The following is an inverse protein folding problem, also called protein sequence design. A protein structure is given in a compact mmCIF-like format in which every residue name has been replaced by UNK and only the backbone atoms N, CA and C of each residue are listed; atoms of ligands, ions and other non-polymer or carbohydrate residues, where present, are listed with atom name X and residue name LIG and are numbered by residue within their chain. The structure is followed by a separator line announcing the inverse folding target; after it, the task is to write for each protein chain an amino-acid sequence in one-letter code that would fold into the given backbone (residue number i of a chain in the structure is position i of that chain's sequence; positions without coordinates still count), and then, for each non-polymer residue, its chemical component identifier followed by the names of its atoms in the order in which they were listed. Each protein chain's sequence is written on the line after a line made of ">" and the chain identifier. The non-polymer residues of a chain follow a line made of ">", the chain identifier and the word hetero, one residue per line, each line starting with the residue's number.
data_IF_187607844563
#
_entry.id   IF_187607844563
#
_cell.length_a   1.000
_cell.length_b   1.000
_cell.length_c   1.000
_cell.angle_alpha   90.00
_cell.angle_beta   90.00
_cell.angle_gamma   90.00
#
_symmetry.space_group_name_H-M   'P 1'
#
loop_
_entity.id
_entity.type
_entity.pdbx_description
1 polymer ?
#
# COMPACT_ATOMS: atom_id res chain seq x y z
N UNK A 1 6.95 -0.47 0.30
CA UNK A 1 6.80 -0.80 1.91
C UNK A 1 5.91 0.61 2.44
N UNK A 2 5.29 0.51 3.35
CA UNK A 2 4.59 1.15 3.75
C UNK A 2 4.77 1.24 5.20
N UNK A 3 4.05 1.93 6.83
CA UNK A 3 4.23 2.04 7.65
C UNK A 3 2.60 2.83 8.17
N UNK A 4 1.70 2.36 8.61
CA UNK A 4 0.74 3.41 9.49
C UNK A 4 0.89 4.09 10.51
N UNK A 5 0.85 5.66 10.34
CA UNK A 5 1.02 6.67 11.21
C UNK A 5 0.62 6.65 12.65
N UNK A 6 0.94 5.63 13.04
CA UNK A 6 0.08 5.67 14.40
C UNK A 6 0.76 6.31 15.84
N UNK A 7 2.08 7.21 15.19
CA UNK A 7 2.76 8.03 16.25
C UNK A 7 1.79 9.54 15.49
N UNK A 8 0.84 9.52 14.80
CA UNK A 8 -0.09 10.63 14.50
C UNK A 8 -1.70 10.39 14.90
N UNK A 9 -2.05 9.03 14.71
CA UNK A 9 -3.35 8.65 14.64
C UNK A 9 -3.74 7.86 15.39
N UNK A 10 -4.22 7.56 16.71
CA UNK A 10 -4.25 6.44 17.47
C UNK A 10 -4.90 5.19 16.54
N UNK A 11 -4.87 3.95 16.98
CA UNK A 11 -5.58 3.09 16.39
C UNK A 11 -7.08 3.04 16.36
N UNK A 12 -7.67 3.67 17.18
CA UNK A 12 -9.09 3.70 16.93
C UNK A 12 -9.62 4.52 15.65
N UNK A 13 -8.81 5.62 15.16
CA UNK A 13 -9.31 6.08 14.29
C UNK A 13 -8.79 5.18 12.78
N UNK A 14 -8.07 3.97 12.91
CA UNK A 14 -8.08 3.26 11.82
C UNK A 14 -9.84 2.24 12.00
N UNK A 15 -10.47 3.23 11.69
CA UNK A 15 -11.94 2.57 11.64
C UNK A 15 -12.29 0.90 10.90
N UNK A 16 -13.18 0.58 11.24
CA UNK A 16 -13.32 -0.96 10.30
C UNK A 16 -13.96 -0.67 8.89
N UNK A 17 -14.74 0.45 9.06
CA UNK A 17 -15.37 1.42 7.51
C UNK A 17 -14.17 1.72 6.82
N UNK A 18 -13.10 2.16 7.28
CA UNK A 18 -12.02 3.04 6.38
C UNK A 18 -10.90 1.70 6.14
N UNK A 19 -11.11 0.71 7.00
CA UNK A 19 -10.46 -0.25 6.56
C UNK A 19 -10.89 -1.00 5.57
N UNK A 20 -12.01 -1.41 5.15
CA UNK A 20 -13.16 -1.80 4.51
C UNK A 20 -13.01 -1.45 3.14
N UNK A 21 -13.09 -0.03 2.95
CA UNK A 21 -12.48 0.61 1.91
C UNK A 21 -10.95 0.48 1.55
N UNK A 22 -10.28 0.48 2.43
CA UNK A 22 -9.52 0.38 2.10
C UNK A 22 -8.71 -0.91 0.80
N UNK A 23 -9.13 -2.46 2.18
CA UNK A 23 -9.31 -3.92 1.29
C UNK A 23 -10.11 -3.15 -0.01
N UNK A 24 -11.03 -3.12 0.04
CA UNK A 24 -11.98 -2.85 -1.70
C UNK A 24 -11.12 -1.96 -2.69
N UNK A 25 -10.27 -1.68 -2.26
CA UNK A 25 -9.66 -0.27 -3.25
C UNK A 25 -8.26 -1.25 -3.64
N UNK A 26 -7.42 -2.17 -2.75
CA UNK A 26 -6.63 -2.90 -2.74
C UNK A 26 -6.96 -4.03 -3.53
N UNK A 27 -8.21 -4.49 -3.26
CA UNK A 27 -8.54 -5.63 -4.15
C UNK A 27 -8.97 -5.05 -5.91
N UNK A 28 -9.57 -4.24 -5.77
CA UNK A 28 -9.51 -3.32 -7.32
C UNK A 28 -8.60 -3.12 -8.37
N UNK A 29 -7.36 -2.85 -7.39
CA UNK A 29 -6.01 -2.29 -7.67
C UNK A 29 -5.34 -4.21 -8.46
N UNK A 30 -6.00 -5.23 -7.61
CA UNK A 30 -5.26 -6.31 -7.71
C UNK A 30 -6.42 -6.89 -8.74
N UNK A 31 -7.57 -6.68 -8.92
CA UNK A 31 -7.97 -7.24 -10.30
C UNK A 31 -7.74 -6.47 -11.36
N UNK A 32 -7.09 -5.26 -11.12
CA UNK A 32 -6.70 -4.37 -12.44
C UNK A 32 -5.11 -4.64 -13.09
N UNK A 33 -4.60 -5.42 -12.22
CA UNK A 33 -3.33 -6.51 -12.54
C UNK A 33 -2.10 -5.28 -11.83
N UNK A 34 -2.71 -4.32 -11.03
CA UNK A 34 -1.38 -3.24 -10.48
C UNK A 34 -1.08 -3.42 -9.43
N UNK A 35 -1.78 -4.29 -8.20
CA UNK A 35 -1.50 -5.04 -7.07
C UNK A 35 -0.80 -6.13 -7.79
N UNK A 36 0.24 -7.03 -7.41
CA UNK A 36 0.62 -8.01 -7.88
C UNK A 36 0.67 -8.73 -6.52
N UNK A 37 1.27 -8.66 -6.10
CA UNK A 37 1.05 -9.35 -4.16
C UNK A 37 1.04 -8.24 -3.29
N UNK A 38 0.29 -8.72 -2.16
CA UNK A 38 0.45 -7.90 -0.91
C UNK A 38 1.05 -8.67 0.50
N UNK A 39 1.19 -8.24 1.15
CA UNK A 39 1.71 -8.71 2.52
C UNK A 39 1.47 -7.41 3.86
N UNK A 40 0.88 -7.90 5.07
CA UNK A 40 0.90 -7.18 6.07
C UNK A 40 2.25 -7.11 7.11
N UNK A 41 2.86 -6.45 6.90
CA UNK A 41 4.24 -6.05 8.10
C UNK A 41 4.10 -7.14 9.15
N UNK A 42 4.89 -7.59 9.64
CA UNK A 42 4.65 -8.37 11.14
C UNK A 42 5.71 -7.88 12.23
N UNK A 43 6.57 -6.48 12.02
CA UNK A 43 7.12 -5.91 12.56
C UNK A 43 6.67 -4.78 13.32
N UNK A 44 5.55 -4.11 12.79
CA UNK A 44 5.27 -2.85 12.85
C UNK A 44 3.79 -2.57 12.02
N UNK A 45 2.84 -2.22 11.86
CA UNK A 45 1.49 -1.94 11.09
C UNK A 45 1.97 -1.10 9.91
N UNK A 46 1.87 -1.74 9.03
CA UNK A 46 1.89 -1.49 7.39
C UNK A 46 1.64 -2.63 6.83
N UNK A 47 2.22 -1.97 5.31
CA UNK A 47 2.52 -3.78 4.23
C UNK A 47 3.06 -3.27 3.20
N UNK A 48 3.54 -4.54 2.77
CA UNK A 48 5.07 -4.47 1.61
C UNK A 48 3.94 -4.97 0.83
N UNK A 49 3.98 -4.14 -0.95
CA UNK A 49 3.83 -4.54 -2.11
C UNK A 49 3.90 -4.52 -3.46
N UNK A 50 3.84 -5.32 -3.50
CA UNK A 50 4.48 -5.77 -4.85
C UNK A 50 3.49 -5.17 -6.17
N UNK A 51 4.02 -3.93 -6.98
CA UNK A 51 3.54 -3.26 -8.11
C UNK A 51 3.61 -3.74 -9.19
N UNK A 52 2.81 -3.81 -10.10
CA UNK A 52 3.35 -4.45 -11.72
C UNK A 52 2.58 -2.63 -12.13
N UNK A 53 3.47 -1.32 -12.83
CA UNK A 53 2.86 -0.29 -13.57
C UNK A 53 4.14 0.25 -14.43
N UNK A 54 3.54 0.73 -15.69
CA UNK A 54 4.81 1.44 -16.99
C UNK A 54 5.40 2.39 -15.82
N UNK A 55 5.53 3.19 -14.80
CA UNK A 55 6.20 4.21 -14.15
C UNK A 55 6.46 4.04 -12.76
N UNK A 56 7.32 4.83 -11.85
CA UNK A 56 7.05 5.14 -10.47
C UNK A 56 5.28 6.05 -10.55
N UNK A 57 5.15 7.15 -11.60
CA UNK A 57 4.46 8.00 -11.22
C UNK A 57 2.94 7.28 -11.56
N UNK A 58 2.62 5.70 -11.77
CA UNK A 58 1.75 5.32 -11.91
C UNK A 58 1.60 4.51 -10.66
N UNK A 59 2.58 4.07 -10.01
CA UNK A 59 2.37 3.10 -8.73
C UNK A 59 1.97 4.42 -7.66
N UNK A 60 2.59 5.45 -7.83
CA UNK A 60 2.40 6.88 -6.97
C UNK A 60 0.62 7.02 -7.11
N UNK A 61 0.44 7.05 -8.16
CA UNK A 61 -1.50 7.56 -8.29
C UNK A 61 -2.12 6.28 -7.96
N UNK A 62 -1.74 5.03 -8.05
CA UNK A 62 -2.10 4.04 -7.55
C UNK A 62 -2.10 4.34 -6.02
N UNK A 63 -1.14 4.33 -5.02
CA UNK A 63 -1.11 4.82 -3.81
C UNK A 63 -1.86 5.79 -3.08
N UNK A 64 -1.69 7.02 -4.00
CA UNK A 64 -2.97 8.21 -4.09
C UNK A 64 -4.65 7.43 -3.95
N UNK A 65 -4.87 6.65 -4.75
CA UNK A 65 -6.16 6.27 -4.69
C UNK A 65 -6.45 5.53 -3.52
N UNK A 66 -5.29 5.16 -2.37
CA UNK A 66 -5.36 3.99 -1.04
C UNK A 66 -6.62 5.16 -0.29
N UNK A 67 -7.61 4.63 0.80
CA UNK A 67 -7.86 5.52 1.73
C UNK A 67 -7.11 6.17 2.56
N UNK A 68 -6.55 5.27 2.75
CA UNK A 68 -5.83 5.37 4.24
C UNK A 68 -4.50 6.15 3.63
N UNK A 69 -3.84 6.13 2.47
CA UNK A 69 -3.12 7.24 2.21
C UNK A 69 -3.78 8.54 2.02
N UNK A 70 -5.12 8.50 1.48
CA UNK A 70 -5.79 10.06 1.05
C UNK A 70 -5.99 10.72 2.48
N UNK A 71 -6.36 10.14 3.83
CA UNK A 71 -6.47 10.69 5.04
C UNK A 71 -4.84 10.62 5.51
N UNK A 72 -3.74 10.68 5.18
CA UNK A 72 -2.59 10.97 5.48
C UNK A 72 -2.07 10.10 6.94
N UNK A 73 -2.62 8.90 6.89
CA UNK A 73 -2.55 8.06 8.41
C UNK A 73 -1.56 6.84 7.92
N UNK A 74 -0.93 6.94 6.61
CA UNK A 74 0.18 6.15 5.71
C UNK A 74 1.22 6.53 5.46
N UNK A 75 2.34 6.39 5.24
CA UNK A 75 3.71 6.78 5.10
C UNK A 75 4.54 5.54 4.49
N UNK A 76 4.59 6.11 2.71
CA UNK A 76 5.87 4.84 2.29
C UNK A 76 7.08 5.54 2.49
N UNK A 77 7.54 3.81 3.46
CA UNK A 77 8.65 4.00 3.82
C UNK A 77 10.04 3.82 2.61
N UNK A 78 9.60 3.13 2.13
CA UNK A 78 10.36 2.32 0.59
C UNK A 78 10.01 2.31 -0.74
N UNK A 79 10.06 3.09 -1.68
CA UNK A 79 9.40 2.56 -3.21
C UNK A 79 10.82 2.86 -3.90
N UNK A 80 10.66 1.07 -4.45
CA UNK A 80 12.09 1.00 -5.67
C UNK A 80 11.52 0.15 -6.20
N UNK A 81 12.16 0.42 -7.45
CA UNK A 81 12.12 -0.66 -9.04
C UNK A 81 12.84 -1.86 -8.69
N UNK A 82 12.09 -3.03 -8.70
CA UNK A 82 12.36 -4.36 -9.01
C UNK A 82 13.11 -4.93 -10.53
N UNK A 83 13.90 -5.87 -10.82
CA UNK A 83 14.57 -6.49 -12.02
C UNK A 83 14.35 -7.48 -10.96
N UNK A 84 14.80 -8.60 -11.99
CA UNK A 84 14.23 -9.99 -11.82
C UNK A 84 15.75 -10.09 -11.37
N UNK A 85 16.37 -10.83 -10.76
CA UNK A 85 17.38 -11.71 -9.99
C UNK A 85 17.92 -12.46 -10.93
N UNK A 86 19.68 -12.64 -11.71
CA UNK A 86 19.99 -13.15 -12.65
C UNK A 86 20.26 -14.58 -12.15
N UNK A 87 19.46 -15.37 -12.95
CA UNK A 87 19.75 -16.78 -12.70
C UNK A 87 18.34 -17.44 -12.11
N UNK A 88 17.50 -16.74 -11.65
CA UNK A 88 16.38 -16.48 -10.75
C UNK A 88 15.03 -16.55 -11.80
#
# INVERSE_FOLDING_TARGET
>A
MSRRRTDLFPLEAFTPELLALESQQVKKLHAQGIVQQIWLRDDIPGSAILWEAASEADVRAAIASLPVFQAGMLEIVVLAPLKPYPGF
#
